data_IF_477174300121
#
_entry.id   IF_477174300121
#
_cell.length_a   1.000
_cell.length_b   1.000
_cell.length_c   1.000
_cell.angle_alpha   90.00
_cell.angle_beta   90.00
_cell.angle_gamma   90.00
#
_symmetry.space_group_name_H-M   'P 1'
#
loop_
_entity.id
_entity.type
_entity.pdbx_description
1 polymer ?
#
# COMPACT_ATOMS: atom_id res chain seq x y z
N UNK A 1 -41.38 32.33 -46.62
CA UNK A 1 -41.68 31.93 -45.59
C UNK A 1 -41.91 30.64 -45.03
N UNK A 2 -40.96 29.32 -45.45
CA UNK A 2 -41.55 28.24 -44.89
C UNK A 2 -40.67 27.78 -43.73
N UNK A 3 -41.27 27.25 -42.93
CA UNK A 3 -40.45 26.48 -41.62
C UNK A 3 -40.56 24.87 -41.84
N UNK A 4 -39.25 24.52 -41.64
CA UNK A 4 -39.58 22.87 -42.00
C UNK A 4 -39.00 22.27 -40.57
N UNK A 5 -40.31 21.53 -40.04
CA UNK A 5 -39.79 20.91 -38.51
C UNK A 5 -39.20 19.34 -38.58
N UNK A 6 -38.32 18.84 -38.57
CA UNK A 6 -37.56 17.59 -38.84
C UNK A 6 -37.72 16.97 -37.10
N UNK A 7 -38.77 15.97 -37.24
CA UNK A 7 -38.94 15.17 -36.53
C UNK A 7 -38.04 13.70 -36.62
N UNK A 8 -37.12 13.91 -35.08
CA UNK A 8 -36.03 12.69 -34.97
C UNK A 8 -37.09 11.82 -34.34
N UNK A 9 -37.11 10.81 -34.82
CA UNK A 9 -37.55 9.41 -34.45
C UNK A 9 -36.17 8.55 -34.06
N UNK A 10 -35.91 8.37 -32.50
CA UNK A 10 -34.90 7.83 -31.74
C UNK A 10 -35.37 6.00 -31.94
N UNK A 11 -34.84 5.21 -32.63
CA UNK A 11 -34.88 3.95 -32.68
C UNK A 11 -34.48 3.36 -31.87
N UNK A 12 -34.55 2.66 -30.46
CA UNK A 12 -32.74 2.19 -29.95
C UNK A 12 -33.53 0.56 -30.14
N UNK A 13 -32.23 0.46 -31.30
CA UNK A 13 -31.55 -0.72 -31.75
C UNK A 13 -30.66 -1.26 -30.68
N UNK A 14 -30.70 -2.23 -29.70
CA UNK A 14 -29.71 -3.00 -28.96
C UNK A 14 -28.84 -3.48 -30.22
N UNK A 15 -27.51 -3.02 -29.50
CA UNK A 15 -26.11 -4.05 -30.58
C UNK A 15 -25.39 -4.47 -29.26
N UNK A 16 -25.16 -6.06 -29.99
CA UNK A 16 -24.51 -6.89 -28.87
C UNK A 16 -23.05 -6.22 -29.78
N UNK A 17 -22.05 -5.67 -29.41
CA UNK A 17 -20.59 -5.40 -29.75
C UNK A 17 -19.96 -6.72 -29.87
N UNK A 18 -19.54 -7.78 -30.66
CA UNK A 18 -18.56 -8.67 -30.69
C UNK A 18 -17.38 -7.58 -31.28
N UNK A 19 -16.31 -7.30 -30.29
CA UNK A 19 -15.06 -7.04 -30.51
C UNK A 19 -13.90 -7.56 -31.61
N UNK A 20 -14.06 -7.06 -32.61
CA UNK A 20 -12.86 -7.50 -33.44
C UNK A 20 -11.97 -5.87 -33.20
N UNK A 21 -10.72 -6.80 -32.99
CA UNK A 21 -9.69 -5.72 -32.74
C UNK A 21 -8.98 -5.39 -34.52
N UNK A 22 -9.12 -4.54 -34.89
CA UNK A 22 -8.07 -3.73 -36.05
C UNK A 22 -7.11 -2.62 -35.72
N UNK A 23 -5.97 -3.47 -35.86
CA UNK A 23 -4.79 -2.23 -35.75
C UNK A 23 -4.84 -1.85 -36.81
N UNK A 24 -4.30 -0.04 -36.84
CA UNK A 24 -4.02 0.86 -37.39
C UNK A 24 -2.72 1.58 -37.02
N UNK A 25 -1.89 0.78 -37.88
CA UNK A 25 -0.31 1.37 -37.35
C UNK A 25 -0.24 2.78 -38.28
N UNK A 26 0.00 3.92 -37.80
CA UNK A 26 0.47 5.28 -38.36
C UNK A 26 1.35 5.76 -37.28
N UNK A 27 2.59 6.22 -37.38
CA UNK A 27 3.85 7.11 -36.67
C UNK A 27 3.57 7.83 -35.74
N UNK A 28 4.22 7.23 -34.86
CA UNK A 28 5.01 7.99 -33.40
C UNK A 28 3.79 8.27 -32.59
N UNK A 29 2.86 6.96 -32.26
CA UNK A 29 1.69 7.38 -31.12
C UNK A 29 2.08 6.76 -29.90
N UNK A 30 1.72 7.30 -28.90
CA UNK A 30 1.39 6.98 -27.41
C UNK A 30 0.74 5.50 -27.59
N UNK A 31 0.84 4.95 -27.56
CA UNK A 31 -0.19 3.19 -27.07
C UNK A 31 -1.00 3.70 -26.02
N UNK A 32 -2.06 4.19 -26.28
CA UNK A 32 -3.38 4.28 -25.18
C UNK A 32 -3.88 2.88 -25.33
N UNK A 33 -3.43 1.91 -23.61
CA UNK A 33 -3.93 1.14 -23.30
C UNK A 33 -5.24 1.78 -22.62
N UNK A 34 -6.26 1.86 -23.30
CA UNK A 34 -7.99 1.77 -23.00
C UNK A 34 -8.21 0.56 -22.00
N UNK A 35 -8.01 0.37 -20.52
CA UNK A 35 -8.35 -0.46 -19.64
C UNK A 35 -9.90 -1.17 -20.44
N UNK A 36 -9.49 -2.72 -20.94
CA UNK A 36 -10.87 -3.64 -21.28
C UNK A 36 -11.60 -3.54 -19.38
N UNK A 37 -12.97 -2.87 -19.45
CA UNK A 37 -13.61 -2.96 -18.46
C UNK A 37 -14.46 -4.21 -18.38
N UNK A 38 -13.17 -5.36 -17.94
CA UNK A 38 -13.85 -6.94 -17.84
C UNK A 38 -14.94 -6.66 -16.61
N UNK A 39 -15.92 -7.30 -17.05
CA UNK A 39 -17.17 -7.68 -15.90
C UNK A 39 -16.71 -8.05 -15.07
N UNK A 40 -16.74 -7.61 -13.39
CA UNK A 40 -16.13 -8.28 -12.21
C UNK A 40 -16.61 -9.48 -12.23
N UNK A 41 -15.79 -10.77 -12.04
CA UNK A 41 -16.10 -11.68 -12.03
C UNK A 41 -17.11 -12.45 -11.11
N UNK A 42 -18.33 -13.08 -11.35
CA UNK A 42 -19.22 -13.39 -10.07
C UNK A 42 -18.70 -13.73 -8.60
N UNK A 43 -19.46 -13.47 -8.00
CA UNK A 43 -18.87 -13.47 -6.62
C UNK A 43 -19.05 -15.24 -5.73
N UNK A 44 -18.75 -15.65 -5.59
CA UNK A 44 -18.33 -16.82 -5.08
C UNK A 44 -19.65 -16.73 -3.71
N UNK A 45 -19.92 -17.95 -3.44
CA UNK A 45 -21.10 -18.48 -2.66
C UNK A 45 -20.84 -17.63 -1.22
N UNK A 46 -21.28 -17.59 -0.34
CA UNK A 46 -20.57 -17.38 1.33
C UNK A 46 -20.00 -18.30 1.77
N UNK A 47 -18.57 -18.01 2.32
CA UNK A 47 -17.42 -18.72 2.85
C UNK A 47 -17.35 -18.44 4.25
N UNK A 48 -16.26 -19.06 4.89
CA UNK A 48 -15.74 -18.55 6.27
C UNK A 48 -15.95 -17.04 6.58
N UNK A 49 -14.77 -16.33 5.70
CA UNK A 49 -14.84 -14.94 5.43
C UNK A 49 -15.92 -14.33 5.63
N UNK A 50 -16.82 -14.21 4.44
CA UNK A 50 -18.40 -14.17 4.37
C UNK A 50 -19.42 -13.86 5.64
N UNK A 51 -18.84 -15.46 6.26
CA UNK A 51 -19.89 -15.32 7.41
C UNK A 51 -18.87 -14.99 8.66
N UNK A 52 -17.92 -14.33 8.85
CA UNK A 52 -17.09 -14.25 10.08
C UNK A 52 -16.71 -12.34 9.80
N UNK A 53 -16.74 -11.90 9.12
CA UNK A 53 -16.03 -10.83 8.75
C UNK A 53 -17.34 -9.91 8.27
N UNK A 54 -16.93 -8.52 8.88
CA UNK A 54 -18.04 -7.64 8.80
C UNK A 54 -17.61 -6.63 7.85
N UNK A 55 -18.30 -6.70 6.79
CA UNK A 55 -17.60 -5.74 5.50
C UNK A 55 -18.75 -4.52 5.31
N UNK A 56 -18.10 -3.21 4.71
CA UNK A 56 -19.61 -2.07 4.36
C UNK A 56 -20.60 -2.24 4.02
N UNK A 57 -22.05 -1.93 3.99
CA UNK A 57 -22.97 -2.11 3.66
C UNK A 57 -22.87 -1.72 1.88
N UNK A 58 -23.45 -2.55 1.13
CA UNK A 58 -23.65 -2.62 -0.27
C UNK A 58 -22.16 -3.47 -0.95
N UNK A 59 -21.29 -4.40 -0.35
CA UNK A 59 -20.22 -5.20 -0.23
C UNK A 59 -19.99 -6.75 0.11
N UNK A 60 -19.72 -7.32 -0.27
CA UNK A 60 -19.36 -9.37 -0.11
C UNK A 60 -18.07 -9.07 0.17
N UNK A 61 -17.29 -9.55 1.04
CA UNK A 61 -16.40 -10.54 1.11
C UNK A 61 -16.02 -12.03 1.10
N UNK A 62 -14.84 -12.61 0.33
CA UNK A 62 -14.77 -13.86 0.16
C UNK A 62 -13.13 -14.13 0.49
N UNK A 63 -13.01 -15.28 0.66
CA UNK A 63 -11.48 -15.77 0.89
C UNK A 63 -11.20 -15.88 -0.60
N UNK A 64 -10.10 -14.96 -1.61
CA UNK A 64 -9.23 -15.11 -2.83
C UNK A 64 -8.34 -16.50 -2.83
N UNK A 65 -7.30 -16.59 -1.71
CA UNK A 65 -6.72 -17.52 -1.72
C UNK A 65 -6.33 -18.01 -0.04
N UNK A 66 -6.28 -18.97 0.27
CA UNK A 66 -5.88 -19.91 1.28
C UNK A 66 -4.77 -20.60 1.78
N UNK A 67 -4.46 -21.47 3.06
CA UNK A 67 -2.79 -22.28 3.44
C UNK A 67 -1.81 -21.35 2.21
N UNK A 68 -2.06 -20.50 2.14
CA UNK A 68 -0.32 -19.70 1.54
C UNK A 68 0.82 -20.56 2.65
N UNK A 69 1.86 -20.74 1.96
CA UNK A 69 3.05 -21.96 3.10
C UNK A 69 3.31 -20.83 3.74
N UNK A 70 3.28 -19.44 4.23
CA UNK A 70 3.81 -18.26 5.07
C UNK A 70 3.09 -17.13 5.16
N UNK A 71 3.27 -16.50 5.28
CA UNK A 71 2.89 -14.87 5.93
C UNK A 71 2.68 -14.11 4.43
N UNK A 72 1.69 -14.12 3.91
CA UNK A 72 1.63 -13.14 3.07
C UNK A 72 1.73 -11.64 3.33
N UNK A 73 2.21 -10.96 2.42
CA UNK A 73 2.60 -9.69 2.77
C UNK A 73 1.89 -8.55 1.58
N UNK A 74 3.00 -7.77 0.65
CA UNK A 74 2.33 -7.11 -0.14
C UNK A 74 2.61 -7.46 -1.46
N UNK A 75 1.29 -7.01 -2.23
CA UNK A 75 0.58 -7.68 -3.06
C UNK A 75 0.72 -6.64 -4.86
N UNK A 76 0.81 -7.53 -5.82
CA UNK A 76 0.80 -6.48 -7.24
C UNK A 76 0.07 -7.39 -8.18
N UNK A 77 -0.49 -6.75 -8.90
CA UNK A 77 -1.30 -7.47 -10.04
C UNK A 77 -0.11 -7.47 -11.16
N UNK A 78 0.27 -8.45 -11.50
CA UNK A 78 1.17 -8.78 -12.95
C UNK A 78 0.35 -8.23 -14.44
N UNK A 79 0.96 -8.12 -15.05
CA UNK A 79 0.52 -8.16 -16.98
C UNK A 79 -0.39 -8.77 -17.25
N UNK A 80 0.04 -10.18 -16.77
CA UNK A 80 -1.03 -11.28 -16.45
C UNK A 80 -1.88 -11.58 -16.54
N UNK A 81 -2.44 -10.05 -15.51
CA UNK A 81 -3.63 -10.09 -14.61
C UNK A 81 -4.13 -10.95 -13.22
N UNK A 82 -2.61 -11.55 -13.05
CA UNK A 82 -2.35 -12.62 -12.01
C UNK A 82 -2.10 -11.83 -10.64
N UNK A 83 -2.65 -12.19 -9.49
CA UNK A 83 -1.74 -11.63 -8.17
C UNK A 83 -0.67 -12.40 -7.72
N UNK A 84 0.48 -11.16 -7.32
CA UNK A 84 1.59 -11.55 -6.73
C UNK A 84 1.66 -11.15 -5.74
N UNK A 85 2.26 -12.42 -4.72
CA UNK A 85 2.07 -11.56 -2.90
C UNK A 85 3.43 -12.10 -2.65
N UNK A 86 4.22 -11.41 -1.63
CA UNK A 86 5.37 -11.42 -1.02
C UNK A 86 5.16 -12.32 0.42
N UNK A 87 6.24 -13.62 0.52
CA UNK A 87 5.98 -14.52 1.36
C UNK A 87 7.56 -13.99 1.67
N UNK A 88 7.28 -13.02 3.06
CA UNK A 88 8.35 -12.52 3.36
C UNK A 88 9.71 -13.27 4.38
N UNK A 89 8.96 -14.29 4.65
CA UNK A 89 9.95 -15.10 5.80
C UNK A 89 10.28 -16.07 5.00
N UNK A 90 10.20 -16.59 3.96
CA UNK A 90 10.22 -17.68 3.71
C UNK A 90 11.20 -17.20 1.96
N UNK A 91 11.40 -15.87 2.27
CA UNK A 91 12.25 -15.42 1.12
C UNK A 91 11.70 -16.03 -0.52
N UNK A 92 9.91 -15.91 -1.28
CA UNK A 92 9.26 -16.01 -1.87
C UNK A 92 8.76 -15.17 -1.95
N UNK A 93 8.23 -15.00 -3.55
CA UNK A 93 6.53 -14.54 -4.10
C UNK A 93 5.98 -15.78 -4.85
N UNK A 94 4.93 -15.70 -4.42
CA UNK A 94 3.71 -16.36 -4.93
C UNK A 94 2.92 -15.67 -6.03
N UNK A 95 2.35 -16.08 -6.97
CA UNK A 95 1.50 -16.11 -7.90
C UNK A 95 -0.05 -16.87 -7.49
N UNK A 96 -0.93 -16.18 -7.97
CA UNK A 96 -2.21 -16.42 -7.38
C UNK A 96 -3.06 -16.36 -8.79
N UNK A 97 -2.87 -17.21 -9.72
CA UNK A 97 -3.91 -17.12 -10.63
C UNK A 97 -5.60 -17.76 -10.79
N UNK A 98 -6.86 -16.62 -11.17
CA UNK A 98 -7.79 -17.38 -10.81
C UNK A 98 -7.88 -17.27 -12.43
N UNK A 99 -7.81 -18.74 -13.26
CA UNK A 99 -8.12 -18.61 -15.11
C UNK A 99 -9.15 -19.18 -15.26
N UNK A 100 -10.31 -19.32 -14.13
CA UNK A 100 -11.83 -19.46 -14.41
C UNK A 100 -12.42 -18.58 -14.29
N UNK A 101 -12.27 -17.67 -13.62
CA UNK A 101 -12.86 -16.18 -13.19
C UNK A 101 -14.09 -16.24 -12.01
N UNK A 102 -13.62 -17.22 -11.80
CA UNK A 102 -14.78 -17.24 -10.22
C UNK A 102 -14.57 -16.61 -8.95
N UNK A 103 -13.15 -15.45 -9.02
CA UNK A 103 -12.70 -14.64 -8.17
C UNK A 103 -12.19 -15.35 -6.73
N UNK A 104 -11.54 -16.55 -7.19
CA UNK A 104 -10.59 -17.53 -6.17
C UNK A 104 -9.62 -18.23 -7.14
N UNK A 105 -8.32 -17.64 -6.41
CA UNK A 105 -7.08 -18.51 -6.77
C UNK A 105 -7.24 -19.88 -6.92
N UNK A 106 -6.96 -20.75 -8.37
CA UNK A 106 -6.84 -22.00 -8.32
C UNK A 106 -5.74 -22.64 -8.22
N UNK A 107 -4.44 -21.66 -8.07
CA UNK A 107 -3.68 -22.77 -7.27
C UNK A 107 -2.21 -21.38 -6.56
N UNK A 108 -1.42 -22.14 -6.32
CA UNK A 108 -0.62 -21.40 -5.14
C UNK A 108 0.66 -21.43 -5.99
N UNK A 109 1.09 -20.55 -6.62
CA UNK A 109 2.44 -21.04 -7.70
C UNK A 109 3.69 -20.08 -6.95
N UNK A 110 4.59 -20.98 -6.70
CA UNK A 110 5.89 -19.98 -5.97
C UNK A 110 6.49 -19.46 -7.47
N UNK A 111 7.18 -18.88 -7.95
CA UNK A 111 7.49 -18.10 -9.06
C UNK A 111 8.87 -17.47 -8.41
N UNK A 112 9.48 -17.16 -7.26
CA UNK A 112 10.58 -17.06 -7.29
C UNK A 112 11.00 -17.45 -5.43
N UNK A 113 12.22 -17.42 -5.19
CA UNK A 113 12.67 -17.94 -4.02
C UNK A 113 14.02 -17.11 -4.40
N UNK A 114 14.54 -17.99 -2.93
CA UNK A 114 16.49 -16.90 -2.29
C UNK A 114 15.96 -15.74 -1.97
N UNK A 115 15.16 -15.18 -1.83
CA UNK A 115 15.22 -13.93 -1.76
C UNK A 115 15.56 -13.06 -0.40
N UNK A 116 15.81 -11.78 -0.25
CA UNK A 116 16.26 -11.45 1.16
C UNK A 116 15.08 -10.66 1.86
N UNK A 117 14.23 -11.59 2.46
CA UNK A 117 12.85 -10.94 3.09
C UNK A 117 12.21 -9.78 2.19
N UNK A 118 11.78 -10.54 1.24
CA UNK A 118 10.59 -9.55 -0.06
C UNK A 118 9.53 -8.82 0.48
N UNK A 119 9.19 -7.72 0.54
CA UNK A 119 8.37 -7.07 0.76
C UNK A 119 7.22 -6.32 -0.25
N UNK A 120 7.63 -5.05 -0.45
CA UNK A 120 7.07 -4.48 -1.51
C UNK A 120 7.45 -4.88 -3.16
N UNK A 121 6.39 -4.59 -3.60
CA UNK A 121 6.06 -5.27 -4.80
C UNK A 121 5.76 -4.21 -6.12
N UNK A 122 6.57 -4.14 -7.10
CA UNK A 122 5.48 -3.24 -8.56
C UNK A 122 5.86 -3.97 -9.78
N UNK A 123 5.42 -3.92 -10.78
CA UNK A 123 5.54 -4.42 -12.37
C UNK A 123 5.62 -3.03 -12.86
N UNK A 124 6.60 -3.22 -13.99
CA UNK A 124 6.78 -2.01 -14.50
C UNK A 124 7.72 -2.57 -15.88
N UNK A 125 6.98 -2.07 -17.01
CA UNK A 125 8.21 -2.63 -18.43
C UNK A 125 8.36 -3.90 -18.36
N UNK A 126 7.62 -5.16 -18.01
CA UNK A 126 7.57 -6.53 -17.77
C UNK A 126 8.20 -7.22 -17.00
N UNK A 127 8.73 -6.05 -15.43
CA UNK A 127 9.43 -6.46 -14.59
C UNK A 127 8.64 -5.80 -13.37
N UNK A 128 9.30 -7.34 -12.51
CA UNK A 128 8.53 -7.15 -10.99
C UNK A 128 9.68 -6.44 -10.25
N UNK A 129 9.49 -5.58 -9.32
CA UNK A 129 10.35 -4.84 -9.58
C UNK A 129 9.94 -5.36 -7.45
N UNK A 130 11.21 -5.76 -6.88
CA UNK A 130 11.39 -6.47 -5.53
C UNK A 130 11.94 -5.51 -4.44
N UNK A 131 11.51 -5.11 -3.16
CA UNK A 131 11.94 -4.37 -2.49
C UNK A 131 12.39 -5.52 -1.61
N UNK A 132 13.58 -5.81 -0.63
CA UNK A 132 14.39 -6.68 -0.17
C UNK A 132 14.91 -5.90 0.95
N UNK A 133 15.05 -6.76 1.77
CA UNK A 133 15.25 -6.25 3.44
C UNK A 133 16.97 -5.01 3.15
N UNK A 134 18.03 -5.28 1.93
CA UNK A 134 18.90 -4.88 2.18
C UNK A 134 19.09 -4.44 0.24
N UNK A 135 18.50 -4.63 -0.16
CA UNK A 135 18.55 -4.37 -1.78
C UNK A 135 16.99 -4.03 -2.66
N UNK A 136 17.46 -3.65 -3.65
CA UNK A 136 15.96 -3.75 -4.69
C UNK A 136 16.47 -4.90 -5.97
N UNK A 137 15.73 -5.80 -6.05
CA UNK A 137 16.62 -6.73 -7.13
C UNK A 137 15.01 -5.80 -8.58
N UNK A 138 15.14 -6.74 -9.53
CA UNK A 138 13.92 -6.80 -10.56
C UNK A 138 13.87 -7.67 -11.20
N UNK A 139 12.99 -9.16 -11.43
CA UNK A 139 12.74 -9.97 -11.96
C UNK A 139 11.84 -10.45 -12.94
N UNK A 140 12.17 -11.71 -13.68
CA UNK A 140 11.35 -11.40 -15.04
C UNK A 140 11.12 -13.06 -15.13
N UNK A 141 10.14 -13.34 -15.92
CA UNK A 141 10.23 -14.62 -16.93
C UNK A 141 10.63 -14.33 -17.91
N UNK A 142 12.23 -15.12 -18.00
CA UNK A 142 13.04 -14.72 -19.21
C UNK A 142 12.94 -16.19 -20.33
N UNK A 143 12.25 -17.42 -20.30
CA UNK A 143 11.87 -18.38 -21.13
C UNK A 143 10.70 -18.92 -21.26
N UNK A 144 9.28 -18.27 -20.66
CA UNK A 144 8.29 -18.53 -20.67
C UNK A 144 7.63 -19.63 -19.72
N UNK A 145 8.71 -20.09 -18.97
CA UNK A 145 7.85 -21.14 -17.96
C UNK A 145 7.27 -20.99 -16.81
N UNK A 146 7.05 -19.54 -16.84
CA UNK A 146 6.21 -19.04 -15.30
C UNK A 146 6.68 -18.77 -13.82
N UNK A 147 7.83 -18.92 -14.16
CA UNK A 147 9.07 -18.35 -13.21
C UNK A 147 9.90 -17.53 -13.36
N UNK A 148 10.03 -16.62 -12.41
CA UNK A 148 10.85 -15.47 -12.39
C UNK A 148 12.33 -15.69 -12.37
N UNK A 149 12.50 -16.03 -13.17
CA UNK A 149 14.52 -16.78 -12.75
C UNK A 149 15.59 -15.53 -13.62
N UNK A 150 14.63 -14.66 -14.36
CA UNK A 150 15.74 -14.04 -14.66
C UNK A 150 16.25 -12.71 -13.66
N UNK A 151 17.23 -12.06 -13.26
CA UNK A 151 16.96 -11.29 -12.03
C UNK A 151 18.52 -10.07 -12.22
N UNK A 152 18.12 -9.15 -11.58
CA UNK A 152 18.88 -8.05 -12.07
C UNK A 152 18.98 -6.77 -11.30
N UNK A 153 20.13 -7.18 -10.29
CA UNK A 153 20.46 -5.98 -9.32
C UNK A 153 19.68 -4.60 -9.62
N UNK A 154 19.52 -3.98 -8.76
CA UNK A 154 19.06 -2.43 -9.09
C UNK A 154 19.69 -1.51 -8.39
N UNK A 155 19.53 -1.92 -6.94
CA UNK A 155 20.58 -1.13 -5.82
C UNK A 155 20.70 -1.87 -4.74
N UNK A 156 21.64 -1.90 -4.31
CA UNK A 156 22.35 -2.08 -2.86
C UNK A 156 22.82 -1.18 -1.60
N UNK A 157 22.28 -0.02 -2.24
CA UNK A 157 22.28 1.07 -1.55
C UNK A 157 20.90 1.49 -0.76
N UNK A 158 20.40 0.45 -0.22
CA UNK A 158 19.59 0.26 1.06
C UNK A 158 19.90 -0.47 2.50
N UNK A 159 19.41 0.66 3.87
CA UNK A 159 20.59 -0.11 4.81
C UNK A 159 19.97 -2.00 5.53
N UNK A 160 20.73 -1.82 5.87
CA UNK A 160 20.86 -3.80 6.15
C UNK A 160 19.31 -3.88 7.51
N UNK A 161 18.50 -5.19 7.15
CA UNK A 161 17.27 -5.29 8.07
C UNK A 161 17.83 -5.71 9.37
N UNK A 162 17.62 -4.18 10.31
CA UNK A 162 17.17 -4.14 11.14
C UNK A 162 16.69 -3.43 12.29
N UNK A 163 16.01 -3.88 13.25
CA UNK A 163 14.85 -3.10 13.72
C UNK A 163 13.63 -2.82 12.93
N UNK A 164 13.28 -2.37 12.13
CA UNK A 164 12.16 -2.36 10.84
C UNK A 164 12.85 -2.55 9.98
N UNK A 165 12.14 -3.91 9.25
CA UNK A 165 12.95 -4.78 8.19
C UNK A 165 12.32 -4.83 6.93
N UNK A 166 10.94 -4.09 7.05
CA UNK A 166 10.14 -4.19 5.59
C UNK A 166 10.48 -2.49 4.78
N UNK A 167 10.52 -3.38 3.61
CA UNK A 167 10.98 -2.46 2.29
C UNK A 167 9.48 -1.97 1.47
N UNK A 168 9.23 -1.44 1.38
CA UNK A 168 8.20 -0.80 0.50
C UNK A 168 8.52 0.22 -1.00
N UNK A 169 8.08 -0.08 -1.97
CA UNK A 169 8.72 0.53 -3.65
C UNK A 169 7.89 0.42 -3.71
N UNK A 170 7.50 2.27 -4.68
CA UNK A 170 6.87 2.88 -5.82
C UNK A 170 6.99 3.64 -6.83
N UNK A 171 7.33 3.50 -7.83
CA UNK A 171 7.57 4.49 -9.11
C UNK A 171 6.62 5.52 -8.62
N UNK A 172 7.25 6.86 -8.30
CA UNK A 172 6.45 8.33 -8.51
C UNK A 172 6.09 8.88 -10.03
N UNK A 173 5.44 9.66 -9.80
CA UNK A 173 4.93 10.53 -11.63
C UNK A 173 5.85 10.80 -12.29
N UNK A 174 7.15 11.66 -11.82
CA UNK A 174 8.71 11.27 -11.91
C UNK A 174 9.29 10.55 -12.72
N UNK A 175 8.77 9.47 -13.04
CA UNK A 175 9.72 7.98 -13.34
C UNK A 175 10.60 7.19 -12.44
N UNK A 176 10.64 7.94 -11.07
CA UNK A 176 11.53 7.85 -10.25
C UNK A 176 11.15 6.79 -9.42
N UNK A 177 12.62 5.73 -8.84
CA UNK A 177 12.26 4.88 -7.62
C UNK A 177 12.14 4.97 -6.49
N UNK A 178 10.98 4.75 -5.89
CA UNK A 178 10.81 5.44 -4.09
C UNK A 178 10.76 4.59 -3.17
N UNK A 179 11.52 4.59 -1.62
CA UNK A 179 11.98 3.19 -0.69
C UNK A 179 11.66 3.58 0.22
N UNK A 180 11.14 2.91 1.25
CA UNK A 180 10.76 3.17 2.37
C UNK A 180 12.02 2.50 3.09
N UNK A 181 12.50 2.88 3.99
CA UNK A 181 13.45 2.42 4.82
C UNK A 181 13.05 2.82 6.81
N UNK A 182 13.01 1.76 7.25
CA UNK A 182 12.53 1.68 8.84
C UNK A 182 13.61 2.38 9.41
N UNK A 183 13.46 2.61 10.65
CA UNK A 183 14.48 2.89 11.72
C UNK A 183 15.14 1.40 12.69
N UNK A 184 16.14 1.41 12.76
CA UNK A 184 16.56 0.30 13.86
C UNK A 184 16.44 0.28 14.88
N UNK A 185 15.91 1.03 15.49
CA UNK A 185 15.37 1.65 17.61
C UNK A 185 13.77 1.67 17.39
N UNK A 186 13.39 1.81 18.34
CA UNK A 186 11.97 2.40 18.57
C UNK A 186 11.92 3.80 18.89
N UNK A 187 13.14 4.27 19.71
CA UNK A 187 13.26 5.72 19.57
C UNK A 187 14.79 6.09 19.37
N UNK A 188 15.67 6.34 18.77
CA UNK A 188 16.97 6.60 19.01
C UNK A 188 17.05 7.95 17.54
N UNK A 189 18.60 8.52 17.48
CA UNK A 189 19.11 9.24 16.36
C UNK A 189 19.60 8.00 15.74
N UNK A 190 19.82 7.69 14.74
CA UNK A 190 19.81 7.02 13.94
C UNK A 190 21.46 7.31 13.31
N UNK A 191 22.20 6.23 13.14
CA UNK A 191 23.89 6.41 12.83
C UNK A 191 23.56 6.47 10.94
N UNK A 192 22.76 6.04 10.11
CA UNK A 192 22.73 5.39 8.89
C UNK A 192 20.99 6.36 8.22
N UNK A 193 21.84 7.59 7.58
CA UNK A 193 20.94 8.33 7.52
C UNK A 193 19.53 8.20 6.39
N UNK A 194 19.79 6.96 6.33
CA UNK A 194 19.09 6.02 5.23
C UNK A 194 17.71 5.39 5.81
N UNK A 195 17.84 5.32 7.23
CA UNK A 195 16.69 4.63 7.83
C UNK A 195 16.23 5.94 7.93
N UNK A 196 14.58 5.55 8.88
CA UNK A 196 13.78 6.60 8.89
C UNK A 196 13.21 7.47 7.97
N UNK A 197 13.04 7.05 6.59
CA UNK A 197 13.61 7.76 5.57
C UNK A 197 12.63 6.90 4.18
N UNK A 198 12.41 7.73 3.14
CA UNK A 198 12.23 7.46 1.72
C UNK A 198 13.09 7.62 1.52
N UNK A 199 13.48 6.66 0.21
CA UNK A 199 14.87 6.95 -0.55
C UNK A 199 14.04 6.58 -1.69
N UNK A 200 15.10 7.51 -2.24
CA UNK A 200 14.93 7.95 -4.35
C UNK A 200 16.18 7.18 -5.09
N UNK A 201 15.68 7.07 -6.27
CA UNK A 201 16.72 6.57 -7.18
C UNK A 201 16.21 6.61 -8.41
N UNK A 202 16.94 6.68 -9.36
CA UNK A 202 16.63 6.59 -10.90
C UNK A 202 16.47 5.21 -11.13
N UNK A 203 15.82 4.66 -12.24
CA UNK A 203 15.12 3.21 -12.53
C UNK A 203 16.42 2.08 -12.23
N UNK A 204 17.11 2.46 -12.86
CA UNK A 204 18.91 1.65 -12.96
C UNK A 204 19.45 2.22 -11.66
N UNK A 205 18.73 2.31 -10.35
CA UNK A 205 19.28 2.34 -9.36
C UNK A 205 20.78 3.48 -8.62
N UNK A 206 20.72 4.31 -9.70
CA UNK A 206 21.60 5.06 -9.06
C UNK A 206 20.83 6.32 -9.11
N UNK A 207 21.35 7.35 -8.39
CA UNK A 207 21.17 8.25 -7.57
C UNK A 207 21.03 9.75 -8.06
N UNK A 208 19.49 10.08 -8.46
CA UNK A 208 18.82 11.24 -9.16
C UNK A 208 19.66 12.69 -8.76
N UNK A 209 20.32 13.41 -9.77
CA UNK A 209 21.10 14.47 -9.66
C UNK A 209 20.04 15.81 -8.54
N UNK A 210 18.77 15.56 -8.76
CA UNK A 210 17.77 16.50 -8.21
C UNK A 210 17.53 15.63 -6.49
N UNK A 211 18.14 14.71 -6.55
CA UNK A 211 17.86 14.59 -4.97
C UNK A 211 18.43 15.55 -3.77
N UNK A 212 17.31 16.20 -2.77
CA UNK A 212 17.90 17.45 -2.02
C UNK A 212 18.72 17.50 -1.42
N UNK A 213 19.43 15.64 -1.58
CA UNK A 213 21.03 15.33 -0.98
C UNK A 213 21.85 15.01 -1.60
N UNK A 214 21.91 15.25 -2.43
CA UNK A 214 22.67 14.30 -3.81
C UNK A 214 24.01 14.51 -4.10
N UNK A 215 24.09 16.16 -2.65
CA UNK A 215 25.95 16.61 -3.15
C UNK A 215 26.37 16.47 -1.56
N UNK A 216 25.66 15.57 -0.76
CA UNK A 216 25.98 15.87 0.75
C UNK A 216 27.62 15.16 1.05
N UNK A 217 28.04 15.27 1.61
CA UNK A 217 29.35 14.80 2.06
C UNK A 217 29.47 13.14 2.56
N UNK A 218 28.18 12.70 3.47
CA UNK A 218 27.83 11.56 3.30
C UNK A 218 27.69 10.58 2.51
N UNK A 219 27.93 9.67 1.76
CA UNK A 219 27.45 9.75 1.00
C UNK A 219 26.21 8.73 0.40
N UNK A 220 26.05 8.19 1.97
CA UNK A 220 24.04 7.12 2.54
C UNK A 220 23.48 8.29 2.74
N UNK A 221 23.41 9.33 2.49
CA UNK A 221 22.34 10.55 2.55
C UNK A 221 21.86 11.45 1.37
N UNK A 222 22.41 10.40 -0.33
CA UNK A 222 22.42 10.86 -1.19
C UNK A 222 21.04 10.50 -1.62
N UNK A 223 20.89 9.25 -1.32
CA UNK A 223 19.25 8.52 -1.66
C UNK A 223 18.26 9.36 -0.95
N UNK A 224 18.49 10.11 0.10
CA UNK A 224 17.43 10.05 1.35
C UNK A 224 17.00 11.21 0.28
N UNK A 225 15.34 11.06 0.25
CA UNK A 225 14.43 12.20 0.01
C UNK A 225 13.32 12.55 0.49
N UNK A 226 13.11 12.24 2.24
CA UNK A 226 12.44 12.62 3.24
C UNK A 226 13.18 11.77 4.83
N UNK A 227 13.03 12.66 5.60
CA UNK A 227 13.46 11.40 6.59
C UNK A 227 12.39 12.00 8.22
N UNK A 228 12.94 10.94 9.19
CA UNK A 228 12.17 11.30 10.68
C UNK A 228 10.90 10.68 10.15
N UNK A 229 10.83 9.60 9.34
CA UNK A 229 10.07 8.49 9.03
C UNK A 229 10.16 7.11 9.82
N UNK A 230 9.70 7.10 11.16
CA UNK A 230 10.07 5.83 11.95
C UNK A 230 9.68 4.99 11.08
N UNK A 231 8.64 4.80 10.87
CA UNK A 231 8.39 3.21 10.09
C UNK A 231 7.17 3.28 9.08
N UNK A 232 7.16 3.92 7.85
CA UNK A 232 6.32 4.10 7.03
C UNK A 232 6.31 2.65 6.39
N UNK A 233 5.04 1.80 6.48
CA UNK A 233 5.78 0.94 5.78
C UNK A 233 4.84 1.09 4.52
N UNK A 234 3.82 1.89 4.23
CA UNK A 234 3.51 2.05 2.76
C UNK A 234 3.48 3.74 2.64
N UNK A 235 3.49 4.17 1.53
CA UNK A 235 3.17 5.01 0.97
C UNK A 235 2.72 5.20 -0.57
N UNK A 236 1.83 6.13 -0.89
CA UNK A 236 1.67 6.26 -2.35
C UNK A 236 1.66 7.46 -3.09
N UNK A 237 1.22 7.87 -4.06
CA UNK A 237 1.04 8.77 -4.97
C UNK A 237 -0.63 9.12 -5.16
N UNK A 238 -1.13 10.72 -4.46
CA UNK A 238 -2.39 11.02 -5.05
C UNK A 238 -2.42 11.28 -6.29
N UNK A 239 -3.79 11.24 -7.19
CA UNK A 239 -3.82 11.73 -8.28
C UNK A 239 -3.34 12.90 -8.56
N UNK A 240 -3.39 14.16 -7.69
CA UNK A 240 -2.61 15.29 -7.86
C UNK A 240 -0.94 15.38 -7.24
N UNK A 241 -0.44 14.22 -7.67
CA UNK A 241 1.11 13.83 -7.15
C UNK A 241 1.76 14.79 -6.24
N UNK A 242 0.85 14.35 -5.29
CA UNK A 242 1.85 14.50 -3.53
C UNK A 242 1.51 12.89 -3.14
N UNK A 243 2.82 12.93 -2.79
CA UNK A 243 3.47 11.67 -2.20
C UNK A 243 2.68 11.86 -0.78
N UNK A 244 1.82 10.51 -0.19
CA UNK A 244 1.22 10.14 1.22
C UNK A 244 2.59 9.16 1.43
N UNK A 245 2.09 9.12 2.68
CA UNK A 245 2.64 8.45 3.79
C UNK A 245 1.93 7.67 4.88
N UNK A 246 2.33 6.69 5.60
CA UNK A 246 1.79 5.90 7.02
C UNK A 246 2.96 6.28 7.80
N UNK A 247 2.97 5.96 9.13
CA UNK A 247 4.15 5.91 9.63
C UNK A 247 3.31 5.22 10.90
N UNK A 248 3.99 4.16 11.57
CA UNK A 248 4.26 4.00 12.61
C UNK A 248 4.86 4.09 14.31
N UNK A 249 4.44 4.71 14.83
CA UNK A 249 4.84 5.18 15.83
C UNK A 249 5.59 4.73 17.10
N UNK A 250 6.21 5.10 18.08
CA UNK A 250 7.24 4.65 19.16
C UNK A 250 6.43 4.05 19.85
N UNK A 251 6.72 3.14 20.61
CA UNK A 251 5.88 2.50 21.82
C UNK A 251 6.71 2.89 22.83
N UNK A 252 6.02 3.02 24.07
CA UNK A 252 6.87 3.44 25.37
C UNK A 252 5.77 5.05 25.99
N UNK A 253 5.33 5.62 25.20
CA UNK A 253 4.57 6.66 25.77
C UNK A 253 3.18 6.32 26.11
N UNK A 254 2.94 4.77 26.45
CA UNK A 254 1.19 4.38 27.05
C UNK A 254 0.17 4.30 26.17
N UNK A 255 -0.80 3.83 26.30
CA UNK A 255 -1.86 3.40 25.17
C UNK A 255 -2.49 4.14 24.18
N UNK A 256 -2.08 5.81 24.90
CA UNK A 256 -2.80 6.69 23.59
C UNK A 256 -1.89 7.62 22.81
N UNK A 257 -0.37 7.21 23.09
CA UNK A 257 0.69 7.95 22.40
C UNK A 257 1.68 7.02 22.22
N UNK A 258 2.45 8.20 20.94
CA UNK A 258 2.31 8.86 20.07
C UNK A 258 0.90 8.35 19.10
N UNK A 259 0.04 8.97 18.92
CA UNK A 259 -0.57 8.60 17.80
C UNK A 259 -0.23 7.68 16.08
N UNK A 260 -0.36 6.94 15.29
CA UNK A 260 -0.26 6.60 14.42
C UNK A 260 -0.87 8.08 13.34
N UNK A 261 0.35 8.12 12.61
CA UNK A 261 0.53 8.80 11.19
C UNK A 261 -0.15 8.40 10.17
N UNK A 262 -1.39 8.91 9.49
CA UNK A 262 -1.46 7.90 8.28
C UNK A 262 -1.31 8.78 6.99
N UNK A 263 -1.76 10.28 6.71
CA UNK A 263 -1.69 11.14 5.67
C UNK A 263 -0.58 12.01 6.08
N UNK A 264 0.63 11.48 5.64
CA UNK A 264 1.74 12.59 5.72
C UNK A 264 2.01 13.20 4.67
N UNK A 265 2.25 14.28 4.20
CA UNK A 265 2.20 14.80 3.14
C UNK A 265 3.75 14.87 2.99
N UNK A 266 4.42 13.74 2.43
CA UNK A 266 6.08 13.97 2.23
C UNK A 266 6.32 14.71 1.09
N UNK A 267 7.36 15.62 1.49
CA UNK A 267 8.23 16.88 0.83
C UNK A 267 9.84 16.10 0.46
N UNK A 268 9.98 16.17 -0.72
CA UNK A 268 11.57 16.34 -0.59
C UNK A 268 12.63 17.52 0.25
N UNK A 269 13.84 17.10 0.65
CA UNK A 269 14.10 17.14 2.19
C UNK A 269 13.68 17.58 2.85
N UNK A 270 12.41 17.11 3.54
CA UNK A 270 11.89 17.32 4.71
C UNK A 270 12.22 16.43 5.23
N UNK A 271 12.07 17.16 7.08
CA UNK A 271 12.17 16.34 7.95
C UNK A 271 10.24 16.25 8.36
N UNK A 272 10.00 14.72 9.38
CA UNK A 272 8.71 14.07 9.65
C UNK A 272 8.78 14.05 10.81
N UNK A 273 9.23 15.00 11.89
CA UNK A 273 9.36 14.54 13.41
C UNK A 273 10.41 13.91 14.14
N UNK A 274 9.93 12.22 13.71
CA UNK A 274 10.55 11.27 14.56
C UNK A 274 12.06 11.23 14.35
N UNK A 275 12.96 11.18 15.64
CA UNK A 275 12.59 10.32 16.61
C UNK A 275 12.31 11.48 18.01
N UNK A 276 12.31 12.96 17.28
CA UNK A 276 12.14 14.01 18.42
C UNK A 276 10.48 14.62 19.00
N UNK A 277 9.81 14.55 17.27
CA UNK A 277 8.59 14.89 17.14
C UNK A 277 7.71 14.28 17.02
N UNK A 278 6.21 14.35 17.36
CA UNK A 278 5.11 13.67 16.30
C UNK A 278 4.00 14.13 16.32
N UNK A 279 2.87 13.94 15.39
CA UNK A 279 1.70 14.78 15.40
C UNK A 279 0.70 14.48 16.28
N UNK A 280 0.28 15.52 17.51
CA UNK A 280 -0.97 15.13 18.35
C UNK A 280 -2.25 15.06 18.00
N UNK A 281 -2.93 14.37 18.61
CA UNK A 281 -4.43 14.18 18.19
C UNK A 281 -4.77 12.81 17.18
N UNK A 282 -5.92 12.61 16.93
CA UNK A 282 -7.10 11.33 16.88
C UNK A 282 -7.48 12.14 15.67
N UNK A 283 -7.60 11.45 14.39
CA UNK A 283 -8.46 11.93 12.91
C UNK A 283 -8.15 12.80 12.37
N UNK A 284 -8.49 13.57 11.91
CA UNK A 284 -8.20 14.93 11.27
C UNK A 284 -7.27 15.69 12.18
N UNK A 285 -6.65 15.92 12.04
CA UNK A 285 -5.45 17.31 12.71
C UNK A 285 -5.06 18.24 11.93
N UNK A 286 -4.57 19.03 12.41
CA UNK A 286 -4.02 20.17 11.96
C UNK A 286 -3.21 21.04 13.19
N UNK A 287 -1.94 22.11 12.76
CA UNK A 287 -0.88 22.11 13.58
C UNK A 287 0.43 21.58 13.65
N UNK A 288 1.45 22.10 14.56
CA UNK A 288 2.78 21.88 14.62
C UNK A 288 2.78 20.59 15.33
N UNK A 289 3.97 20.00 14.66
CA UNK A 289 4.17 18.47 16.03
C UNK A 289 4.38 19.07 17.13
N UNK A 290 4.50 18.09 18.52
CA UNK A 290 4.99 18.22 19.61
C UNK A 290 6.33 17.45 19.94
N UNK A 291 6.65 17.35 20.62
CA UNK A 291 8.01 17.14 21.42
C UNK A 291 7.92 15.62 22.09
N UNK A 292 8.23 15.03 21.39
CA UNK A 292 8.68 13.34 22.19
C UNK A 292 9.95 14.03 23.46
N UNK A 293 9.19 13.91 24.53
CA UNK A 293 10.19 14.39 25.85
C UNK A 293 11.02 13.33 26.17
N UNK A 294 11.35 11.60 25.97
CA UNK A 294 12.55 11.16 26.04
C UNK A 294 13.48 11.05 25.30
N UNK A 295 13.79 12.28 24.17
CA UNK A 295 14.73 12.50 23.56
C UNK A 295 15.07 13.86 23.45
N UNK A 296 16.12 14.44 23.69
CA UNK A 296 16.01 16.08 23.41
C UNK A 296 16.66 16.38 21.75
N UNK A 297 15.85 17.32 21.83
CA UNK A 297 15.94 18.21 20.35
C UNK A 297 17.25 18.71 19.91
N UNK A 298 17.95 18.49 19.23
CA UNK A 298 19.33 19.05 18.99
C UNK A 298 19.07 20.73 18.72
N UNK A 299 20.31 20.84 19.25
CA UNK A 299 20.39 22.63 19.65
C UNK A 299 19.92 23.65 18.16
N UNK A 300 18.90 24.45 18.19
CA UNK A 300 18.07 25.34 17.58
C UNK A 300 17.18 24.42 16.76
N UNK A 301 16.79 23.15 17.15
CA UNK A 301 15.42 22.36 16.44
C UNK A 301 14.39 22.73 17.16
N UNK A 302 13.35 22.64 16.41
CA UNK A 302 11.94 23.33 16.97
C UNK A 302 11.06 21.40 16.30
N UNK A 303 10.19 21.49 17.19
CA UNK A 303 8.93 20.53 16.44
C UNK A 303 8.51 21.30 15.38
N UNK A 304 8.23 22.37 15.00
CA UNK A 304 7.55 23.63 14.45
C UNK A 304 8.02 23.38 13.16
N UNK A 305 9.39 23.03 13.25
CA UNK A 305 10.38 22.38 11.47
C UNK A 305 10.24 21.38 10.89
N UNK A 306 9.17 20.09 11.56
CA UNK A 306 8.54 18.97 10.92
C UNK A 306 7.38 19.22 10.11
N UNK A 307 7.23 18.40 9.41
CA UNK A 307 6.18 18.41 8.31
C UNK A 307 5.05 17.28 9.12
N UNK A 308 3.60 18.21 9.88
CA UNK A 308 2.74 16.64 10.51
C UNK A 308 1.99 16.41 9.62
N UNK A 309 1.72 14.99 10.45
CA UNK A 309 0.20 14.34 9.44
C UNK A 309 -1.17 15.10 9.32
N UNK A 310 -1.55 14.97 8.00
CA UNK A 310 -3.09 15.47 8.47
C UNK A 310 -4.62 14.85 8.98
N UNK A 311 -4.10 13.44 9.06
CA UNK A 311 -4.88 12.94 9.65
C UNK A 311 -4.17 11.07 10.26
N UNK A 312 -4.19 11.05 11.13
CA UNK A 312 -3.97 10.24 12.42
C UNK A 312 -4.88 9.27 13.08
N UNK A 313 -4.14 7.82 13.39
CA UNK A 313 -4.66 6.92 14.03
C UNK A 313 -4.41 6.63 15.49
N UNK A 314 -5.69 6.12 16.21
CA UNK A 314 -5.02 5.86 17.70
C UNK A 314 -3.66 5.02 17.82
N UNK A 315 -2.95 5.43 18.52
CA UNK A 315 -1.77 4.93 19.00
C UNK A 315 -1.61 3.22 19.16
N UNK A 316 -0.53 2.72 18.28
CA UNK A 316 -0.56 1.21 18.30
C UNK A 316 -1.63 0.47 17.48
N UNK A 317 -2.43 1.01 16.24
CA UNK A 317 -2.99 0.29 15.25
C UNK A 317 -2.45 -0.07 14.35
N UNK A 318 -0.84 0.39 13.85
CA UNK A 318 0.19 -0.60 13.31
C UNK A 318 -0.78 -0.39 11.84
N UNK A 319 -0.91 0.96 11.23
CA UNK A 319 -1.12 0.78 9.82
C UNK A 319 -0.19 0.29 8.71
N UNK A 320 -0.41 -0.76 8.06
CA UNK A 320 0.69 -1.29 7.08
C UNK A 320 0.36 -0.60 5.58
N UNK A 321 -0.37 -1.45 4.97
CA UNK A 321 -0.72 -1.37 3.55
C UNK A 321 -1.50 -0.78 3.29
N UNK A 322 -1.95 0.75 1.89
CA UNK A 322 -2.86 1.27 1.66
C UNK A 322 -3.08 2.08 0.35
N UNK A 323 -4.05 1.97 -0.18
CA UNK A 323 -4.83 2.01 -1.37
C UNK A 323 -6.04 3.13 -1.54
N UNK A 324 -5.81 4.08 -2.78
CA UNK A 324 -6.84 4.96 -2.97
C UNK A 324 -8.07 3.96 -3.71
N UNK A 325 -8.78 4.77 -3.41
CA UNK A 325 -10.53 3.72 -3.74
C UNK A 325 -10.49 4.37 -5.26
N UNK A 326 -10.04 5.79 -5.76
CA UNK A 326 -10.04 5.89 -7.25
C UNK A 326 -9.96 5.40 -8.72
N UNK A 327 -10.64 4.89 -9.50
CA UNK A 327 -10.93 4.28 -10.58
C UNK A 327 -11.29 2.73 -10.48
N UNK A 328 -11.69 2.65 -9.23
CA UNK A 328 -12.73 1.45 -9.05
C UNK A 328 -13.95 1.41 -9.13
N UNK A 329 -14.03 -0.19 -9.01
CA UNK A 329 -15.66 -0.52 -9.54
C UNK A 329 -16.66 0.10 -8.61
N UNK A 330 -16.15 0.28 -7.52
CA UNK A 330 -16.78 0.72 -6.03
C UNK A 330 -17.23 1.67 -6.54
N UNK A 331 -18.89 1.93 -5.64
CA UNK A 331 -20.17 2.95 -5.61
C UNK A 331 -19.32 4.12 -5.51
N UNK A 332 -19.62 5.48 -6.57
CA UNK A 332 -19.15 6.26 -6.36
C UNK A 332 -19.16 7.05 -5.25
N UNK A 333 -19.68 7.02 -3.57
CA UNK A 333 -19.67 7.30 -2.47
C UNK A 333 -18.28 6.74 -1.70
N UNK A 334 -17.78 5.14 -2.49
CA UNK A 334 -16.20 4.89 -1.77
C UNK A 334 -15.06 4.90 -2.69
N UNK A 335 -15.11 5.98 -3.85
CA UNK A 335 -14.28 6.12 -4.65
C UNK A 335 -13.32 7.23 -3.92
N UNK A 336 -13.84 8.00 -3.35
CA UNK A 336 -13.13 9.29 -3.01
C UNK A 336 -12.29 9.15 -1.30
N UNK A 337 -11.82 7.92 -1.36
CA UNK A 337 -11.48 7.73 -0.48
C UNK A 337 -9.88 6.80 0.02
N UNK A 338 -9.24 6.90 0.95
CA UNK A 338 -7.96 6.20 1.18
C UNK A 338 -8.44 4.69 2.18
N UNK A 339 -7.81 3.56 1.75
CA UNK A 339 -8.40 2.33 2.63
C UNK A 339 -6.96 1.94 3.03
N UNK A 340 -6.51 1.58 4.28
CA UNK A 340 -5.70 1.53 5.06
C UNK A 340 -5.86 -0.07 5.92
N UNK A 341 -5.12 -1.00 5.60
CA UNK A 341 -4.79 -2.21 6.76
C UNK A 341 -4.36 -2.08 7.78
N UNK A 342 -4.91 -2.26 8.65
CA UNK A 342 -4.50 -2.11 10.32
C UNK A 342 -4.21 -3.43 10.95
N UNK A 343 -3.06 -3.59 11.35
CA UNK A 343 -2.33 -5.17 12.01
C UNK A 343 -3.15 -4.91 13.30
N UNK A 344 -3.37 -3.89 14.15
CA UNK A 344 -3.78 -3.92 15.40
C UNK A 344 -2.99 -3.84 16.41
N UNK A 345 -3.17 -3.88 17.61
CA UNK A 345 -2.83 -4.04 18.99
C UNK A 345 -2.08 -5.06 18.92
N UNK A 346 -0.95 -5.47 19.77
CA UNK A 346 -0.33 -6.36 20.33
C UNK A 346 -0.10 -5.88 22.05
N UNK A 347 0.40 -4.46 22.26
CA UNK A 347 1.18 -4.36 23.69
C UNK A 347 0.41 -3.13 24.22
N UNK A 348 -1.13 -2.98 24.45
CA UNK A 348 -1.85 -2.23 24.72
C UNK A 348 -2.32 -2.88 25.95
N UNK A 349 -2.77 -2.72 27.32
CA UNK A 349 -3.79 -2.38 28.20
C UNK A 349 -4.78 -3.55 27.50
N UNK A 350 -5.76 -4.19 28.02
CA UNK A 350 -7.00 -4.69 27.85
C UNK A 350 -8.25 -3.91 27.52
N UNK A 351 -8.03 -2.68 27.81
CA UNK A 351 -9.57 -1.72 28.17
C UNK A 351 -9.14 -0.95 26.67
N UNK A 352 -8.08 -0.96 26.15
CA UNK A 352 -7.42 0.14 25.05
C UNK A 352 -7.16 -0.85 24.03
N UNK A 353 -7.27 -1.97 23.72
CA UNK A 353 -7.22 -3.05 22.22
C UNK A 353 -7.77 -1.80 21.38
N UNK A 354 -6.56 -2.02 20.07
CA UNK A 354 -6.78 -1.21 19.05
C UNK A 354 -7.23 -2.26 18.00
N UNK A 355 -7.95 -2.59 17.23
CA UNK A 355 -8.65 -3.57 15.94
C UNK A 355 -7.87 -3.65 14.91
N UNK A 356 -7.20 -4.98 14.80
CA UNK A 356 -7.04 -5.26 13.55
C UNK A 356 -8.18 -4.99 12.25
N UNK A 357 -8.00 -4.39 11.10
CA UNK A 357 -8.95 -4.18 10.43
C UNK A 357 -8.31 -3.47 9.03
N UNK A 358 -9.75 -3.48 7.91
CA UNK A 358 -9.48 -1.90 6.71
C UNK A 358 -10.80 -0.85 7.34
N UNK A 359 -9.84 0.30 7.26
CA UNK A 359 -10.68 1.65 7.61
C UNK A 359 -10.53 1.95 6.41
N UNK A 360 -11.62 2.97 6.19
CA UNK A 360 -11.92 4.12 4.98
C UNK A 360 -12.01 5.21 5.66
N UNK A 361 -10.74 5.84 5.04
CA UNK A 361 -11.06 7.47 5.83
C UNK A 361 -11.48 8.17 4.14
N UNK A 362 -12.27 9.17 4.44
CA UNK A 362 -12.83 9.76 3.65
C UNK A 362 -12.56 11.00 3.46
N UNK A 363 -12.16 11.10 1.78
CA UNK A 363 -11.51 12.52 1.23
C UNK A 363 -12.68 13.83 0.50
N UNK A 364 -12.16 14.44 0.93
CA UNK A 364 -13.85 15.75 0.38
C UNK A 364 -13.21 15.82 -0.87
N UNK A 365 -13.63 16.57 -1.87
CA UNK A 365 -13.43 17.04 -2.99
C UNK A 365 -11.98 17.74 -3.86
N UNK A 366 -11.41 17.92 -3.06
CA UNK A 366 -10.12 18.60 -3.31
C UNK A 366 -8.98 17.14 -2.27
N UNK A 367 -9.43 15.91 -2.21
CA UNK A 367 -9.08 15.32 -1.95
C UNK A 367 -8.00 15.25 -0.25
N UNK A 368 -8.70 16.14 0.36
CA UNK A 368 -8.50 16.10 2.23
C UNK A 368 -8.76 15.21 2.66
N UNK A 369 -8.12 14.44 3.70
CA UNK A 369 -9.00 13.64 4.62
C UNK A 369 -9.63 14.98 5.82
N UNK A 370 -11.46 13.87 5.68
CA UNK A 370 -12.69 14.54 6.68
C UNK A 370 -13.21 14.00 7.78
N UNK A 371 -12.70 12.59 7.71
CA UNK A 371 -13.34 11.27 8.98
C UNK A 371 -13.01 9.66 8.20
N UNK A 372 -13.15 9.20 9.35
CA UNK A 372 -12.85 7.72 9.06
C UNK A 372 -13.68 6.62 9.41
N UNK A 373 -14.05 5.48 8.85
CA UNK A 373 -14.82 4.71 9.01
C UNK A 373 -14.21 3.34 8.82
N UNK A 374 -15.04 2.16 9.44
CA UNK A 374 -14.42 0.46 9.65
C UNK A 374 -15.08 0.26 8.24
N UNK A 375 -14.34 -0.52 7.35
CA UNK A 375 -14.75 -0.81 6.16
C UNK A 375 -14.73 -2.50 6.35
N UNK A 376 -13.63 -2.84 6.55
CA UNK A 376 -13.95 -4.53 6.89
C UNK A 376 -13.08 -4.52 8.66
N UNK A 377 -14.33 -5.49 9.54
CA UNK A 377 -13.61 -5.58 10.53
C UNK A 377 -13.78 -6.87 10.96
N UNK A 378 -13.93 -7.30 12.11
CA UNK A 378 -14.39 -8.99 13.01
C UNK A 378 -13.30 -9.70 12.70
N UNK A 379 -11.98 -9.77 12.06
CA UNK A 379 -10.73 -9.98 12.30
C UNK A 379 -10.39 -10.89 13.84
N UNK A 380 -10.40 -9.47 14.81
CA UNK A 380 -10.56 -10.14 16.20
C UNK A 380 -11.30 -10.70 16.62
N UNK A 381 -10.84 -11.56 17.51
CA UNK A 381 -11.53 -12.11 18.68
C UNK A 381 -11.76 -11.09 19.53
N UNK A 382 -13.61 -11.67 20.14
CA UNK A 382 -13.86 -10.71 21.00
C UNK A 382 -12.89 -10.14 22.45
N UNK A 383 -12.80 -9.17 22.74
CA UNK A 383 -11.69 -8.71 24.23
C UNK A 383 -10.31 -9.57 24.31
N UNK A 384 -9.79 -9.71 23.16
CA UNK A 384 -8.24 -10.24 22.74
C UNK A 384 -7.95 -9.36 21.71
N UNK A 385 -6.33 -8.76 22.21
CA UNK A 385 -5.68 -8.70 20.83
C UNK A 385 -5.74 -9.42 19.93
N UNK A 386 -4.71 -8.71 18.86
CA UNK A 386 -4.91 -8.72 17.39
C UNK A 386 -3.74 -10.31 17.18
N UNK A 387 -2.90 -9.97 17.52
CA UNK A 387 -1.77 -11.37 18.06
C UNK A 387 -2.64 -12.51 19.00
N UNK A 388 -3.54 -12.75 19.70
CA UNK A 388 -4.00 -13.45 19.72
C UNK A 388 -4.00 -14.67 19.51
N UNK A 389 -4.38 -15.75 19.71
CA UNK A 389 -4.26 -17.30 19.02
C UNK A 389 -5.76 -17.58 18.44
N UNK A 390 -6.49 -16.84 19.09
CA UNK A 390 -7.87 -17.17 18.94
C UNK A 390 -8.49 -15.95 17.40
N UNK A 391 -7.53 -15.27 17.26
CA UNK A 391 -7.91 -14.09 16.06
C UNK A 391 -7.91 -14.63 14.91
N UNK A 392 -9.09 -14.76 13.94
CA UNK A 392 -9.26 -14.87 12.78
C UNK A 392 -8.49 -14.94 11.67
N UNK A 393 -7.67 -12.95 11.81
CA UNK A 393 -6.47 -12.75 10.86
C UNK A 393 -6.32 -11.59 11.34
N UNK A 394 -5.10 -10.89 10.41
CA UNK A 394 -4.33 -9.95 10.43
C UNK A 394 -4.68 -9.10 8.99
N UNK A 395 -4.77 -8.16 8.62
CA UNK A 395 -5.05 -7.16 7.63
C UNK A 395 -3.32 -6.76 7.51
N UNK A 396 -2.56 -7.05 6.62
CA UNK A 396 -1.40 -6.66 6.06
C UNK A 396 -0.89 -5.82 5.01
N UNK A 397 -1.61 -5.79 3.74
CA UNK A 397 -1.88 -5.07 2.52
C UNK A 397 -3.35 -4.91 2.25
N UNK A 398 -3.51 -3.91 1.79
CA UNK A 398 -4.96 -3.76 0.68
C UNK A 398 -4.86 -2.92 -0.70
N UNK A 399 -5.38 -3.52 -1.63
CA UNK A 399 -5.27 -3.06 -3.17
C UNK A 399 -6.63 -3.29 -3.52
N UNK A 400 -6.52 -2.66 -5.13
CA UNK A 400 -7.41 -3.00 -5.87
C UNK A 400 -6.83 -3.78 -7.11
N UNK A 401 -7.89 -5.05 -7.34
CA UNK A 401 -7.42 -5.27 -8.99
C UNK A 401 -7.93 -4.66 -9.79
N UNK A 402 -7.52 -5.16 -11.01
CA UNK A 402 -7.63 -4.25 -13.01
C UNK A 402 -8.99 -4.79 -13.10
N UNK A 403 -9.79 -5.47 -12.59
CA UNK A 403 -11.56 -5.35 -12.13
C UNK A 403 -11.88 -4.60 -11.15
N UNK A 404 -11.86 -4.09 -10.42
CA UNK A 404 -11.91 -2.64 -9.54
C UNK A 404 -12.31 -3.70 -8.44
N UNK A 405 -12.20 -4.69 -7.87
CA UNK A 405 -12.10 -5.68 -6.75
C UNK A 405 -11.02 -5.14 -5.86
N UNK A 406 -11.15 -5.22 -4.92
CA UNK A 406 -10.55 -4.52 -3.36
C UNK A 406 -9.88 -6.15 -2.74
N UNK A 407 -8.67 -6.36 -3.23
CA UNK A 407 -7.77 -7.63 -2.03
C UNK A 407 -7.09 -7.18 -1.06
N UNK A 408 -7.13 -8.12 0.20
CA UNK A 408 -6.62 -7.77 1.59
C UNK A 408 -6.29 -8.80 1.58
N UNK A 409 -4.54 -8.48 2.11
CA UNK A 409 -3.75 -9.72 2.67
C UNK A 409 -3.80 -9.98 4.17
N UNK A 410 -3.54 -11.12 4.54
CA UNK A 410 -4.16 -11.51 5.85
C UNK A 410 -2.58 -12.39 6.06
N UNK A 411 -1.94 -12.01 6.95
CA UNK A 411 -0.46 -12.07 7.27
C UNK A 411 -0.54 -13.52 8.29
N UNK A 412 -2.05 -13.43 9.63
CA UNK A 412 -2.39 -14.53 10.54
C UNK A 412 -2.93 -15.84 9.84
N UNK A 413 -3.79 -15.05 9.01
CA UNK A 413 -4.67 -16.16 8.72
C UNK A 413 -3.87 -17.21 7.13
N UNK A 414 -3.04 -16.57 6.79
CA UNK A 414 -2.44 -16.99 5.48
C UNK A 414 -3.40 -17.01 4.50
N UNK A 415 -4.12 -15.88 4.03
CA UNK A 415 -4.95 -15.92 3.33
C UNK A 415 -5.09 -14.52 2.76
N UNK A 416 -5.88 -14.55 1.60
CA UNK A 416 -6.11 -12.91 0.69
C UNK A 416 -7.76 -13.38 0.48
N UNK A 417 -8.16 -11.74 1.20
CA UNK A 417 -9.82 -11.88 0.61
C UNK A 417 -10.00 -10.91 -0.84
N UNK A 418 -11.18 -11.40 -0.97
CA UNK A 418 -11.45 -10.30 -2.10
C UNK A 418 -12.92 -10.33 -1.65
N UNK A 419 -12.95 -8.60 -2.11
CA UNK A 419 -13.87 -7.54 -1.66
C UNK A 419 -14.60 -7.01 -2.64
N UNK A 420 -16.04 -7.19 -3.46
CA UNK A 420 -17.10 -6.62 -3.98
C UNK A 420 -18.04 -6.15 -3.77
N UNK A 421 -18.50 -4.56 -4.52
CA UNK A 421 -19.77 -4.55 -4.19
C UNK A 421 -20.86 -5.57 -4.74
N UNK A 422 -21.83 -5.62 -3.63
CA UNK A 422 -22.70 -6.60 -3.76
C UNK A 422 -24.33 -5.27 -4.61
N UNK A 423 -24.90 -5.88 -5.82
CA UNK A 423 -26.08 -5.05 -6.15
C UNK A 423 -27.11 -4.90 -5.03
#
# INVERSE_FOLDING_TARGET
MWRWWIIVIIVCIGWTIVGHTAAAQSGGGMTLYLPLVSKAPPLPPADEAGRRLQVAPGFAIRIFAENLPQRPRFMAFGPDGWLYVSLMNSGQIARLPDRNSDGRADTIEIVASDLNLPHGLEWRDGWLYVAEGDRIERLRDGDGNGSLETRELITDNIPAPVGHSSRTLHFGPDGKLYVSAGSSCNYCVEDDPRRAAILRFNPDGSIPGDNPFATDLDPRRRPVWAWGLRNSVDFLWTPGGELWADHNGSDGLGDDLPPEEIVIPVQGGAWHGWPYCYTPGVGVVSGPEVQDTRIALPAGQTCDQAVPARFTAPAHSAPLGMTLGEGTLFPPAYRQSLYVAYHGSWNTTAGNIRDCKVERILLNEVGQPIAAEPFVTGFRAPGKPCGDAATYGRPADVIFGPEGAMYISDDKGLRIYRVVPVP
#
